data_IF_158850230189
#
_entry.id   IF_158850230189
#
_cell.length_a   1.000
_cell.length_b   1.000
_cell.length_c   1.000
_cell.angle_alpha   90.00
_cell.angle_beta   90.00
_cell.angle_gamma   90.00
#
_symmetry.space_group_name_H-M   'P 1'
#
loop_
_entity.id
_entity.type
_entity.pdbx_description
1 polymer ?
#
# COMPACT_ATOMS: atom_id res chain seq x y z
N UNK A 1 -6.38 4.57 -10.20
CA UNK A 1 -5.77 3.31 -9.69
C UNK A 1 -6.65 2.10 -8.84
N UNK A 2 -6.28 1.02 -8.69
CA UNK A 2 -6.70 0.11 -8.35
C UNK A 2 -6.50 -0.26 -6.41
N UNK A 3 -5.74 0.44 -5.44
CA UNK A 3 -5.66 0.28 -4.51
C UNK A 3 -6.97 -0.19 -3.25
N UNK A 4 -7.90 0.17 -3.61
CA UNK A 4 -8.43 -0.13 -3.03
C UNK A 4 -9.11 -1.40 -3.50
N UNK A 5 -9.18 -1.85 -4.30
CA UNK A 5 -9.68 -3.35 -4.84
C UNK A 5 -9.18 -4.24 -4.96
N UNK A 6 -8.03 -3.91 -4.66
CA UNK A 6 -6.51 -4.87 -4.35
C UNK A 6 -6.48 -5.10 -2.90
N UNK A 7 -6.53 -4.32 -1.96
CA UNK A 7 -6.75 -4.48 -0.71
C UNK A 7 -8.06 -4.87 -0.27
N UNK A 8 -9.40 -5.33 -1.03
CA UNK A 8 -10.23 -6.11 -0.73
C UNK A 8 -10.32 -7.77 -0.75
N UNK A 9 -9.65 -7.56 -1.60
CA UNK A 9 -8.33 -8.97 -2.11
C UNK A 9 -7.68 -9.24 -1.16
N UNK A 10 -6.99 -8.82 -1.00
CA UNK A 10 -5.92 -9.21 -0.10
C UNK A 10 -6.47 -9.45 1.16
N UNK A 11 -7.52 -8.63 1.82
CA UNK A 11 -8.06 -8.88 2.87
C UNK A 11 -8.82 -10.46 3.21
N UNK A 12 -9.36 -10.35 1.89
CA UNK A 12 -10.31 -11.92 1.61
C UNK A 12 -9.06 -13.00 1.92
N UNK A 13 -7.79 -13.05 0.90
CA UNK A 13 -6.65 -14.29 1.32
C UNK A 13 -5.74 -13.96 2.17
N UNK A 14 -5.93 -12.73 3.18
CA UNK A 14 -5.62 -12.69 4.70
C UNK A 14 -6.24 -13.67 5.26
N UNK A 15 -7.43 -13.46 5.33
CA UNK A 15 -8.69 -14.53 5.86
C UNK A 15 -9.02 -15.73 5.54
N UNK A 16 -8.31 -16.45 4.54
CA UNK A 16 -8.75 -17.78 3.74
C UNK A 16 -7.46 -18.54 4.68
N UNK A 17 -6.32 -17.99 4.56
CA UNK A 17 -5.32 -18.71 5.55
C UNK A 17 -4.88 -19.61 4.76
N UNK A 18 -5.18 -19.53 3.04
CA UNK A 18 -4.42 -20.76 2.13
C UNK A 18 -3.29 -20.43 2.22
N UNK A 19 -2.44 -19.05 2.04
CA UNK A 19 -0.85 -19.08 1.54
C UNK A 19 -0.52 -18.36 2.82
N UNK A 20 0.82 -19.41 3.02
CA UNK A 20 2.12 -19.03 4.28
C UNK A 20 2.43 -17.76 4.02
N UNK A 21 2.66 -17.21 2.26
CA UNK A 21 3.18 -15.76 2.42
C UNK A 21 2.64 -15.13 0.73
N UNK A 22 1.94 -14.27 1.41
CA UNK A 22 1.22 -13.39 0.45
C UNK A 22 2.06 -12.14 0.31
N UNK A 23 2.41 -11.64 -0.72
CA UNK A 23 3.61 -10.21 -1.41
C UNK A 23 2.33 -9.72 -2.50
N UNK A 24 2.39 -8.15 -1.90
CA UNK A 24 1.85 -7.33 -2.62
C UNK A 24 2.31 -5.91 -2.71
N UNK A 25 2.62 -5.16 -4.29
CA UNK A 25 2.82 -4.16 -4.40
C UNK A 25 1.84 -3.04 -4.33
N UNK A 26 1.63 -1.81 -3.91
CA UNK A 26 0.81 -0.89 -3.96
C UNK A 26 1.72 0.26 -4.86
N UNK A 27 1.61 0.17 -6.27
CA UNK A 27 2.05 1.47 -7.05
C UNK A 27 1.47 2.70 -6.91
N UNK A 28 0.13 3.01 -5.99
CA UNK A 28 0.09 4.17 -6.28
C UNK A 28 0.89 5.80 -6.46
N UNK A 29 1.74 5.52 -4.89
CA UNK A 29 2.51 6.54 -4.52
C UNK A 29 4.00 6.52 -6.24
N UNK A 30 4.12 6.02 -6.47
CA UNK A 30 5.30 5.66 -7.52
C UNK A 30 4.52 6.19 -8.86
N UNK A 31 3.03 5.94 -9.27
CA UNK A 31 2.41 5.87 -10.71
C UNK A 31 2.36 7.30 -10.29
N UNK A 32 2.29 8.28 -9.46
CA UNK A 32 1.65 9.55 -9.39
C UNK A 32 2.53 10.12 -9.06
N UNK A 33 3.76 10.32 -8.37
CA UNK A 33 4.65 10.96 -7.77
C UNK A 33 5.04 11.53 -9.83
N UNK A 34 5.62 10.56 -10.55
CA UNK A 34 5.71 10.69 -11.88
C UNK A 34 5.36 11.96 -12.83
N UNK A 35 3.81 12.34 -11.95
CA UNK A 35 2.78 13.41 -12.49
C UNK A 35 3.59 14.52 -12.38
N UNK A 36 4.44 14.76 -11.79
CA UNK A 36 5.29 16.00 -10.51
C UNK A 36 3.78 16.69 -10.04
N UNK A 37 2.51 16.03 -9.45
CA UNK A 37 1.72 16.58 -8.97
C UNK A 37 1.44 16.40 -7.45
N UNK A 38 1.90 17.52 -6.90
CA UNK A 38 1.99 17.54 -5.15
C UNK A 38 0.94 16.97 -4.84
N UNK A 39 -0.18 17.63 -4.96
CA UNK A 39 -1.75 17.36 -4.41
C UNK A 39 -2.38 16.11 -4.75
N UNK A 40 -1.69 15.52 -6.20
CA UNK A 40 -2.62 14.14 -6.03
C UNK A 40 -1.27 13.12 -5.70
N UNK A 41 -0.51 13.45 -5.50
CA UNK A 41 1.03 12.35 -4.95
C UNK A 41 0.30 12.55 -3.14
N UNK A 42 0.26 13.30 -2.53
CA UNK A 42 -0.80 13.36 -1.53
C UNK A 42 -1.82 12.67 -1.07
N UNK A 43 -2.39 12.64 -2.07
CA UNK A 43 -3.65 12.33 -2.06
C UNK A 43 -3.76 10.24 -2.55
N UNK A 44 -2.30 10.00 -3.10
CA UNK A 44 -2.13 8.75 -3.48
C UNK A 44 -1.74 8.46 -2.27
N UNK A 45 -0.51 9.00 -1.52
CA UNK A 45 0.20 8.39 -0.34
C UNK A 45 -1.14 8.40 0.92
N UNK A 46 -1.77 9.12 1.24
CA UNK A 46 -2.88 9.53 2.44
C UNK A 46 -4.02 7.97 1.75
N UNK A 47 -3.91 7.34 0.41
CA UNK A 47 -5.30 6.18 0.19
C UNK A 47 -4.44 5.25 0.10
N UNK A 48 -3.28 4.71 0.37
CA UNK A 48 -2.21 3.93 0.88
C UNK A 48 -2.38 3.49 1.98
N UNK A 49 -2.24 4.57 2.93
CA UNK A 49 -2.26 4.93 4.21
C UNK A 49 -3.39 4.37 4.71
N UNK A 50 -4.64 4.37 4.51
CA UNK A 50 -6.32 3.70 4.55
C UNK A 50 -6.27 2.36 3.91
N UNK A 51 -5.50 1.97 2.90
CA UNK A 51 -5.50 0.26 2.79
C UNK A 51 -4.43 -0.19 3.77
N UNK A 52 -3.25 0.43 4.17
CA UNK A 52 -2.66 -0.27 5.04
C UNK A 52 -3.22 -0.45 6.64
N UNK A 53 -4.23 0.66 6.99
CA UNK A 53 -4.80 -0.07 7.93
C UNK A 53 -5.75 -1.27 8.01
N UNK A 54 -6.43 -1.05 6.85
CA UNK A 54 -7.13 -2.24 6.57
C UNK A 54 -6.84 -3.24 6.61
N UNK A 55 -5.67 -3.41 5.81
CA UNK A 55 -4.88 -4.80 5.92
C UNK A 55 -4.27 -4.81 7.26
N UNK A 56 -3.51 -4.20 7.79
CA UNK A 56 -3.43 -4.52 9.42
C UNK A 56 -3.88 -4.83 10.58
N UNK A 57 -5.79 -4.29 10.29
CA UNK A 57 -6.82 -4.68 10.75
C UNK A 57 -7.01 -6.14 10.90
N UNK A 58 -6.84 -6.88 9.29
CA UNK A 58 -7.28 -8.04 9.23
C UNK A 58 -5.78 -9.36 9.68
N UNK A 59 -4.58 -8.86 9.17
CA UNK A 59 -3.86 -9.25 10.17
C UNK A 59 -3.80 -9.84 11.74
N UNK A 60 -4.11 -8.83 12.23
CA UNK A 60 -4.31 -8.81 13.81
C UNK A 60 -5.80 -9.68 14.15
N UNK A 61 -6.63 -9.90 13.04
CA UNK A 61 -7.12 -10.97 13.64
C UNK A 61 -7.03 -12.25 13.20
N UNK A 62 -6.11 -12.49 12.61
CA UNK A 62 -5.48 -13.92 12.11
C UNK A 62 -4.30 -14.48 13.44
N UNK A 63 -4.39 -15.59 13.88
CA UNK A 63 -3.36 -16.04 15.17
C UNK A 63 -2.22 -16.71 13.73
N UNK A 64 -0.75 -15.62 15.13
CA UNK A 64 0.38 -16.12 14.51
C UNK A 64 0.76 -15.78 13.04
N UNK A 65 -0.33 -14.47 12.84
CA UNK A 65 0.32 -13.73 11.66
C UNK A 65 0.98 -12.49 11.80
N UNK A 66 2.42 -12.26 10.79
CA UNK A 66 2.77 -10.96 11.11
C UNK A 66 2.67 -10.11 9.53
N UNK A 67 2.74 -8.71 9.73
CA UNK A 67 3.00 -8.04 8.22
C UNK A 67 3.89 -7.20 8.56
N UNK A 68 4.80 -7.37 7.30
CA UNK A 68 5.72 -6.72 7.39
C UNK A 68 5.44 -5.58 5.96
N UNK A 69 5.78 -4.06 6.22
CA UNK A 69 5.68 -3.15 5.41
C UNK A 69 6.96 -2.75 5.07
N UNK A 70 7.28 -2.06 3.55
CA UNK A 70 8.32 -2.09 3.01
C UNK A 70 8.49 -1.45 1.71
N UNK A 71 9.04 -0.49 1.36
CA UNK A 71 9.43 0.25 -0.26
C UNK A 71 10.88 -0.45 -0.97
N UNK A 72 10.30 -0.58 -2.24
CA UNK A 72 11.66 -0.59 -3.12
C UNK A 72 12.55 0.09 -3.21
N UNK A 73 12.11 1.44 -3.24
CA UNK A 73 12.79 2.55 -3.44
C UNK A 73 12.06 3.96 -3.56
N UNK A 74 12.97 4.67 -3.12
CA UNK A 74 12.39 6.16 -2.89
C UNK A 74 11.55 7.03 -3.98
N UNK A 75 10.64 7.87 -4.35
CA UNK A 75 10.38 8.79 -4.78
C UNK A 75 9.56 10.06 -4.82
N UNK A 76 8.18 9.57 -3.63
CA UNK A 76 6.99 10.50 -3.41
C UNK A 76 7.62 11.31 -2.24
N UNK A 77 8.79 11.32 -1.21
CA UNK A 77 9.33 11.75 -0.51
C UNK A 77 9.96 13.40 -0.79
N UNK A 78 10.59 13.09 -2.39
CA UNK A 78 10.82 14.36 -2.94
C UNK A 78 10.74 14.36 -4.59
N UNK A 79 9.36 15.34 -4.65
CA UNK A 79 8.85 15.40 -5.53
C UNK A 79 9.19 16.67 -6.90
N UNK A 80 10.24 17.67 -6.10
CA UNK A 80 10.97 18.44 -6.43
C UNK A 80 12.16 18.39 -6.30
N UNK A 81 13.18 18.87 -7.42
CA UNK A 81 14.48 19.19 -7.48
C UNK A 81 14.86 20.48 -7.08
N UNK A 82 15.79 20.61 -6.25
CA UNK A 82 16.75 21.67 -5.86
C UNK A 82 17.73 21.97 -6.54
N UNK A 83 17.40 22.66 -7.41
CA UNK A 83 18.35 23.87 -8.43
C UNK A 83 18.91 24.67 -7.52
#
# INVERSE_FOLDING_TARGET
MSAFELTEKLVGEVHSQEFALIVVNYANPNMISHTSNMKAAKKAVLAIDDCLAKVLNAVKGVNDAALIVTADHENVECMFDKK
#
